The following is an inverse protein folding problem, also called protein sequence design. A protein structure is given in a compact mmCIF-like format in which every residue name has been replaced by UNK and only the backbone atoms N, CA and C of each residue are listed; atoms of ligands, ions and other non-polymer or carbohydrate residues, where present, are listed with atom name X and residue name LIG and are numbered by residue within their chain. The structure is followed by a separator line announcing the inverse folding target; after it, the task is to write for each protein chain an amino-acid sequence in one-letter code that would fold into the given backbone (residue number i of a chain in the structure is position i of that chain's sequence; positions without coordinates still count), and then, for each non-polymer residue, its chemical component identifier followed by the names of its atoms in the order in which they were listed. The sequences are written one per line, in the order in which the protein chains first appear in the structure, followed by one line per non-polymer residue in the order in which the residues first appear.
data_IF_494648200181
#
_entry.id   IF_494648200181
#
_cell.length_a   1.000
_cell.length_b   1.000
_cell.length_c   1.000
_cell.angle_alpha   90.00
_cell.angle_beta   90.00
_cell.angle_gamma   90.00
#
_symmetry.space_group_name_H-M   'P 1'
#
loop_
_entity.id
_entity.type
_entity.pdbx_description
1 polymer ?
#
# COMPACT_ATOMS: atom_id res chain seq x y z
N UNK A 1 16.34 -23.47 -10.54
CA UNK A 1 15.48 -23.51 -9.44
C UNK A 1 15.59 -22.83 -8.19
N UNK A 2 16.16 -23.91 -7.38
CA UNK A 2 16.60 -23.44 -6.03
C UNK A 2 17.40 -21.85 -5.89
N UNK A 3 17.93 -21.10 -6.57
CA UNK A 3 18.59 -19.66 -6.81
C UNK A 3 16.93 -19.34 -6.91
N UNK A 4 16.29 -19.17 -7.93
CA UNK A 4 14.56 -18.48 -8.25
C UNK A 4 13.87 -18.59 -6.81
N UNK A 5 14.23 -19.84 -6.17
CA UNK A 5 12.90 -20.07 -4.96
C UNK A 5 13.58 -19.30 -3.77
N UNK A 6 14.98 -19.33 -3.80
CA UNK A 6 15.71 -18.35 -2.44
C UNK A 6 15.37 -16.48 -2.54
N UNK A 7 15.25 -16.41 -4.59
CA UNK A 7 15.29 -14.84 -4.36
C UNK A 7 13.74 -14.23 -3.82
N UNK A 8 12.62 -15.26 -4.40
CA UNK A 8 11.52 -15.60 -4.12
C UNK A 8 11.20 -15.47 -2.77
N UNK A 9 11.50 -16.25 -1.60
CA UNK A 9 11.49 -15.92 -0.41
C UNK A 9 11.99 -14.38 0.04
N UNK A 10 13.05 -14.27 -0.60
CA UNK A 10 14.03 -12.99 0.12
C UNK A 10 12.87 -11.81 -0.15
N UNK A 11 12.25 -11.75 -1.65
CA UNK A 11 11.64 -10.65 -1.61
C UNK A 11 10.03 -10.92 -0.82
N UNK A 12 9.78 -11.62 -0.57
CA UNK A 12 8.46 -12.16 0.38
C UNK A 12 8.82 -11.72 1.89
N UNK A 13 10.06 -11.58 2.75
CA UNK A 13 10.19 -11.12 3.36
C UNK A 13 10.35 -9.57 3.21
N UNK A 14 10.82 -9.39 2.37
CA UNK A 14 10.81 -7.30 1.80
C UNK A 14 9.53 -7.37 1.77
N UNK A 15 8.27 -7.54 1.38
CA UNK A 15 7.37 -7.20 1.19
C UNK A 15 6.50 -7.36 3.13
N UNK A 16 7.42 -8.32 3.69
CA UNK A 16 6.50 -8.19 5.14
C UNK A 16 7.04 -6.79 5.78
N UNK A 17 8.30 -6.85 5.84
CA UNK A 17 9.20 -6.11 6.78
C UNK A 17 8.98 -4.41 5.86
N UNK A 18 8.56 -4.01 4.57
CA UNK A 18 8.04 -2.75 4.23
C UNK A 18 6.78 -2.55 4.44
N UNK A 19 5.86 -3.48 4.07
CA UNK A 19 4.27 -3.66 4.80
C UNK A 19 3.99 -3.32 6.26
N UNK A 20 4.89 -4.06 7.01
CA UNK A 20 5.01 -3.82 8.08
C UNK A 20 5.23 -2.16 8.52
N UNK A 21 6.24 -1.61 8.00
CA UNK A 21 7.06 -0.23 8.21
C UNK A 21 5.59 0.76 7.27
N UNK A 22 5.16 0.48 6.66
CA UNK A 22 3.97 1.22 6.38
C UNK A 22 2.71 1.26 7.24
N UNK A 23 2.05 -0.24 7.32
CA UNK A 23 1.15 0.24 8.10
C UNK A 23 1.73 0.17 9.72
N UNK A 24 1.83 -0.64 10.68
CA UNK A 24 2.00 -0.65 12.07
C UNK A 24 3.12 0.38 12.52
N UNK A 25 4.26 1.15 11.78
CA UNK A 25 5.70 2.19 11.79
C UNK A 25 5.25 3.17 11.47
N UNK A 26 4.02 3.20 10.52
CA UNK A 26 3.94 4.81 10.42
C UNK A 26 2.02 5.13 10.41
N UNK A 27 1.41 4.60 9.55
CA UNK A 27 -0.39 4.58 9.79
C UNK A 27 -0.71 4.66 11.14
N UNK A 28 -0.62 3.32 11.95
CA UNK A 28 -0.87 2.93 13.04
C UNK A 28 -0.44 4.12 14.38
N UNK A 29 0.95 4.67 13.59
CA UNK A 29 1.50 4.86 15.09
C UNK A 29 0.96 6.86 14.39
N UNK A 30 0.83 7.37 13.44
CA UNK A 30 0.12 8.92 13.08
C UNK A 30 -1.30 8.91 12.78
N UNK A 31 -2.06 8.31 12.70
CA UNK A 31 -3.54 8.52 12.34
C UNK A 31 -4.45 8.11 13.09
N UNK A 32 -5.24 9.11 14.17
CA UNK A 32 -6.16 8.69 14.61
C UNK A 32 -7.15 8.75 14.04
N UNK A 33 -7.96 7.57 13.80
CA UNK A 33 -9.17 6.75 12.92
C UNK A 33 -10.57 7.84 13.46
N UNK A 34 -10.62 8.22 14.35
CA UNK A 34 -11.65 8.63 14.83
C UNK A 34 -11.61 10.42 15.27
N UNK A 35 -10.76 11.05 15.02
CA UNK A 35 -9.80 12.32 15.28
C UNK A 35 -9.13 12.82 14.23
N UNK A 36 -9.60 13.68 13.35
CA UNK A 36 -8.91 14.36 12.28
C UNK A 36 -7.92 15.45 12.35
N UNK A 37 -8.07 16.51 13.42
CA UNK A 37 -7.15 17.45 14.12
C UNK A 37 -6.01 16.61 14.55
N UNK A 38 -6.14 15.64 15.74
CA UNK A 38 -4.58 14.91 16.33
C UNK A 38 -4.26 14.29 14.49
N UNK A 39 -4.90 13.59 13.90
CA UNK A 39 -4.14 13.33 12.35
C UNK A 39 -3.43 13.64 11.82
N UNK A 40 -3.97 15.32 11.73
CA UNK A 40 -3.44 16.25 10.67
C UNK A 40 -2.20 16.68 11.63
N UNK A 41 -2.45 17.18 12.64
CA UNK A 41 -0.84 17.49 13.78
C UNK A 41 -0.33 16.40 13.87
N UNK A 42 0.05 15.23 13.64
CA UNK A 42 0.57 14.17 13.69
C UNK A 42 1.34 13.85 12.41
N UNK A 43 0.78 14.02 11.27
CA UNK A 43 1.33 14.10 9.76
C UNK A 43 2.45 15.12 9.48
N UNK A 44 1.67 16.48 10.07
CA UNK A 44 2.81 17.33 9.25
C UNK A 44 3.94 17.72 10.39
N UNK A 45 3.82 17.40 12.07
CA UNK A 45 4.94 17.35 12.79
C UNK A 45 5.97 15.78 12.33
N UNK A 46 4.84 14.60 11.57
CA UNK A 46 6.10 14.30 11.16
C UNK A 46 6.03 13.77 9.84
N UNK A 47 6.22 14.55 8.64
CA UNK A 47 5.79 14.69 7.39
C UNK A 47 6.82 13.49 6.67
N UNK A 48 8.33 13.58 6.79
CA UNK A 48 9.32 12.78 6.54
C UNK A 48 9.15 11.46 6.88
N UNK A 49 8.72 11.13 7.83
CA UNK A 49 7.88 9.26 8.08
C UNK A 49 6.85 9.43 7.57
N UNK A 50 6.17 10.27 7.39
CA UNK A 50 4.74 9.85 6.49
C UNK A 50 5.57 9.41 5.49
N UNK A 51 6.15 10.34 4.66
CA UNK A 51 6.69 10.56 3.34
C UNK A 51 7.28 8.85 3.19
N UNK A 52 8.44 8.25 3.89
CA UNK A 52 8.72 7.18 4.21
C UNK A 52 7.98 5.99 4.27
N UNK A 53 6.93 5.59 4.87
CA UNK A 53 5.95 5.10 4.69
C UNK A 53 4.68 4.83 3.53
N UNK A 54 4.40 5.98 2.69
CA UNK A 54 3.88 6.34 1.34
C UNK A 54 5.76 5.09 0.55
N UNK A 55 6.81 5.25 0.46
CA UNK A 55 7.94 4.81 0.06
C UNK A 55 7.77 3.40 0.37
N UNK A 56 7.63 3.51 1.07
CA UNK A 56 7.88 1.29 2.08
C UNK A 56 7.00 1.04 1.22
N UNK A 57 5.84 1.44 0.61
CA UNK A 57 4.34 0.58 0.38
C UNK A 57 4.77 0.42 -1.11
N UNK A 58 5.26 1.59 -1.55
CA UNK A 58 5.65 1.09 -3.02
C UNK A 58 7.10 0.41 -3.35
N UNK A 59 7.63 0.38 -2.39
CA UNK A 59 9.16 -1.01 -2.04
C UNK A 59 8.33 -2.14 -2.26
N UNK A 60 7.24 -2.18 -1.52
CA UNK A 60 6.43 -3.58 -1.16
C UNK A 60 6.00 -3.82 -2.78
N UNK A 61 5.25 -3.05 -2.96
CA UNK A 61 4.81 -3.59 -4.45
C UNK A 61 5.73 -3.80 -5.16
N UNK A 62 6.67 -3.24 -5.86
CA UNK A 62 7.73 -3.53 -6.86
C UNK A 62 8.35 -5.13 -6.34
N UNK A 63 8.28 -5.31 -4.50
CA UNK A 63 8.88 -6.68 -4.66
C UNK A 63 7.86 -7.35 -4.23
N UNK A 64 6.58 -7.08 -4.64
CA UNK A 64 5.45 -8.03 -5.05
C UNK A 64 5.33 -8.12 -6.28
N UNK A 65 5.66 -7.45 -7.53
CA UNK A 65 5.78 -8.06 -9.01
C UNK A 65 6.77 -8.48 -9.17
N UNK A 66 7.98 -8.72 -8.67
CA UNK A 66 9.21 -9.94 -8.23
C UNK A 66 8.56 -10.85 -8.03
N UNK A 67 8.13 -10.94 -6.87
CA UNK A 67 7.35 -12.70 -6.51
C UNK A 67 6.76 -13.08 -7.48
N UNK A 68 5.57 -12.49 -7.80
CA UNK A 68 4.38 -12.77 -9.05
C UNK A 68 5.44 -13.49 -10.03
N UNK A 69 6.79 -12.91 -10.49
CA UNK A 69 6.97 -13.23 -11.73
C UNK A 69 7.91 -14.26 -11.37
N UNK A 70 8.32 -14.49 -10.35
CA UNK A 70 8.94 -15.79 -9.76
C UNK A 70 8.37 -16.79 -9.43
N UNK A 71 7.17 -16.72 -8.71
CA UNK A 71 6.27 -17.70 -8.76
C UNK A 71 5.42 -18.58 -9.85
N UNK A 72 5.19 -17.05 -10.94
CA UNK A 72 5.12 -17.64 -12.18
C UNK A 72 5.72 -18.80 -12.95
N UNK A 73 7.34 -18.12 -13.05
CA UNK A 73 8.41 -18.83 -13.16
C UNK A 73 8.54 -20.60 -12.57
N UNK A 74 8.70 -20.71 -11.25
CA UNK A 74 8.43 -21.44 -10.61
C UNK A 74 7.02 -23.07 -10.71
N UNK A 75 5.91 -22.72 -10.43
CA UNK A 75 4.71 -22.60 -10.68
C UNK A 75 4.15 -23.39 -12.19
N UNK A 76 4.87 -22.81 -13.09
CA UNK A 76 4.39 -23.27 -14.72
C UNK A 76 5.01 -24.39 -15.16
N UNK A 77 6.00 -25.08 -13.90
CA UNK A 77 6.28 -26.82 -14.69
C UNK A 77 4.57 -27.50 -13.51
N UNK A 78 4.39 -27.34 -12.73
CA UNK A 78 3.18 -28.03 -12.51
C UNK A 78 1.71 -28.08 -12.97
N UNK A 79 1.49 -26.47 -13.18
CA UNK A 79 0.26 -26.54 -13.69
C UNK A 79 0.23 -24.89 -14.43
N UNK A 80 0.19 -25.21 -16.22
CA UNK A 80 0.53 -23.83 -16.85
C UNK A 80 -0.92 -22.37 -16.62
N UNK A 81 -2.61 -22.98 -16.41
CA UNK A 81 -3.71 -22.53 -16.33
C UNK A 81 -3.94 -22.07 -15.22
N UNK A 82 -3.34 -22.99 -14.25
CA UNK A 82 -3.48 -22.15 -12.84
C UNK A 82 -2.26 -21.18 -12.11
N UNK A 83 -1.36 -21.59 -12.96
CA UNK A 83 -0.16 -20.21 -12.99
C UNK A 83 -0.55 -19.11 -13.33
N UNK A 84 -1.02 -19.35 -14.14
CA UNK A 84 -1.56 -17.71 -15.20
C UNK A 84 -2.85 -17.09 -13.85
N UNK A 85 -3.77 -18.24 -13.92
CA UNK A 85 -4.77 -17.87 -13.08
C UNK A 85 -4.32 -16.77 -11.87
N UNK A 86 -3.63 -17.19 -11.12
CA UNK A 86 -2.74 -17.40 -9.64
C UNK A 86 -1.85 -15.28 -9.91
N UNK A 87 -0.92 -16.11 -11.26
CA UNK A 87 -0.44 -14.79 -11.38
C UNK A 87 -1.53 -13.62 -11.75
N UNK A 88 -2.27 -13.60 -12.22
CA UNK A 88 -3.54 -12.93 -13.31
C UNK A 88 -4.07 -11.93 -11.60
N UNK A 89 -4.50 -12.38 -10.65
CA UNK A 89 -5.27 -12.37 -9.28
C UNK A 89 -4.13 -11.23 -8.46
N UNK A 90 -2.99 -11.82 -8.40
CA UNK A 90 -1.99 -11.56 -7.68
C UNK A 90 -1.68 -9.87 -8.50
N UNK A 91 -1.33 -10.36 -9.78
CA UNK A 91 -0.94 -8.59 -9.99
C UNK A 91 -2.55 -7.70 -10.29
N UNK A 92 -3.57 -8.09 -10.34
CA UNK A 92 -4.69 -7.31 -10.40
C UNK A 92 -4.66 -6.76 -8.79
N UNK A 93 -4.08 -7.42 -7.98
CA UNK A 93 -4.06 -7.39 -6.34
C UNK A 93 -3.03 -5.72 -6.17
N UNK A 94 -1.85 -5.98 -6.59
CA UNK A 94 -1.04 -5.34 -6.95
C UNK A 94 -1.49 -4.06 -7.75
N UNK A 95 -1.81 -3.72 -8.83
CA UNK A 95 -2.37 -2.43 -9.53
C UNK A 95 -3.41 -1.78 -8.86
N UNK A 96 -4.41 -2.76 -8.10
CA UNK A 96 -5.56 -1.93 -7.19
C UNK A 96 -4.61 -1.07 -5.82
N UNK A 97 -3.78 -2.21 -5.64
CA UNK A 97 -3.12 -1.32 -4.35
C UNK A 97 -2.09 -0.43 -4.59
N UNK A 98 -1.45 -0.26 -5.59
CA UNK A 98 -0.55 0.62 -5.95
C UNK A 98 -1.41 1.87 -6.68
N UNK A 99 -2.57 1.98 -7.53
CA UNK A 99 -3.90 2.87 -7.16
C UNK A 99 -4.28 3.64 -5.96
N UNK A 100 -4.73 2.79 -5.26
CA UNK A 100 -4.50 3.14 -3.50
C UNK A 100 -3.97 3.68 -2.81
N UNK A 101 -2.54 3.73 -3.17
CA UNK A 101 -1.63 4.24 -2.32
C UNK A 101 -1.50 5.70 -2.47
N UNK A 102 -2.19 6.15 -3.55
CA UNK A 102 -2.37 7.88 -4.21
C UNK A 102 -3.39 8.37 -3.27
N UNK A 103 -4.24 7.30 -2.31
CA UNK A 103 -5.07 7.92 -0.95
C UNK A 103 -4.40 8.14 0.28
N UNK A 104 -3.02 7.30 0.36
CA UNK A 104 -2.23 7.44 1.35
C UNK A 104 -1.29 8.46 1.19
N UNK A 105 -0.56 8.86 0.03
CA UNK A 105 -0.05 9.77 -0.13
C UNK A 105 -0.51 11.14 -0.61
N UNK A 106 -1.85 11.18 -0.64
CA UNK A 106 -2.75 12.38 -1.12
C UNK A 106 -3.51 13.27 0.47
N UNK A 107 -3.23 12.44 1.18
CA UNK A 107 -3.42 13.38 2.83
C UNK A 107 -2.42 14.70 2.91
N UNK A 108 -1.13 14.20 2.61
CA UNK A 108 0.07 15.54 2.99
C UNK A 108 -0.36 16.42 1.68
N UNK A 109 -0.47 16.75 0.57
CA UNK A 109 -0.67 18.09 -0.36
C UNK A 109 -2.24 18.73 0.12
N UNK A 110 -3.15 17.49 0.64
CA UNK A 110 -4.33 18.18 1.46
C UNK A 110 -4.17 18.79 2.32
N UNK A 111 -3.50 18.54 3.50
CA UNK A 111 -2.59 19.43 4.77
C UNK A 111 -1.88 20.48 4.47
N UNK A 112 -1.11 20.03 3.43
CA UNK A 112 -0.50 21.82 3.05
C UNK A 112 -0.85 22.45 2.25
N UNK A 113 -2.26 22.46 1.92
CA UNK A 113 -3.62 23.64 1.98
C UNK A 113 -2.55 24.60 0.44
N UNK A 114 -2.91 24.17 -0.48
CA UNK A 114 -2.17 25.00 -1.93
C UNK A 114 -3.47 26.03 -2.11
N UNK A 115 -3.02 27.07 -3.12
CA UNK A 115 -3.84 28.15 -3.62
C UNK A 115 -5.75 27.55 -4.29
N UNK A 116 -5.33 26.73 -4.52
CA UNK A 116 -7.04 25.95 -5.25
C UNK A 116 -7.79 25.07 -4.31
N UNK A 117 -7.13 25.06 -2.89
CA UNK A 117 -7.82 24.11 -1.30
C UNK A 117 -8.16 25.10 -0.33
N UNK A 118 -7.85 26.44 -0.78
CA UNK A 118 -8.30 27.86 0.26
C UNK A 118 -9.67 28.27 0.08
N UNK A 119 -9.99 27.33 -0.93
CA UNK A 119 -11.60 27.69 -0.75
C UNK A 119 -12.04 26.51 0.72
N UNK A 120 -11.42 25.44 1.10
CA UNK A 120 -11.85 24.54 2.27
C UNK A 120 -11.32 25.33 3.28
N UNK A 121 -11.89 25.50 4.42
CA UNK A 121 -11.24 25.54 5.98
C UNK A 121 -10.97 24.84 6.53
N UNK A 122 -9.69 25.09 7.88
CA UNK A 122 -8.41 23.95 7.95
C UNK A 122 -9.33 22.71 8.71
N UNK A 123 -10.05 22.49 9.38
CA UNK A 123 -11.07 21.40 9.92
C UNK A 123 -11.82 20.81 8.77
N UNK A 124 -11.80 21.42 7.44
CA UNK A 124 -11.89 20.47 6.34
C UNK A 124 -10.88 19.89 5.48
N UNK A 125 -9.73 20.28 5.55
CA UNK A 125 -9.22 19.98 5.02
C UNK A 125 -8.09 18.79 5.76
N UNK A 126 -8.24 19.17 7.15
CA UNK A 126 -7.91 18.28 8.28
C UNK A 126 -9.01 16.74 8.06
N UNK A 127 -10.36 17.01 7.70
CA UNK A 127 -11.21 16.04 7.44
C UNK A 127 -11.07 15.13 6.35
N UNK A 128 -10.73 15.60 5.65
CA UNK A 128 -10.35 15.46 3.91
C UNK A 128 -9.15 14.20 4.01
N UNK A 129 -8.41 15.23 4.19
CA UNK A 129 -6.57 14.27 4.79
C UNK A 129 -7.21 12.63 5.40
N UNK A 130 -7.92 13.06 6.63
CA UNK A 130 -8.43 11.29 7.38
C UNK A 130 -9.26 10.62 6.23
N UNK A 131 -10.28 11.73 5.70
CA UNK A 131 -11.10 10.61 4.56
C UNK A 131 -10.26 10.19 3.78
N UNK A 132 -8.95 10.51 3.13
CA UNK A 132 -8.18 9.85 1.79
C UNK A 132 -7.73 8.62 2.55
N UNK A 133 -7.14 8.71 3.98
CA UNK A 133 -6.59 7.69 4.47
C UNK A 133 -7.57 6.38 4.96
N UNK A 134 -8.87 6.68 4.99
CA UNK A 134 -9.67 5.66 5.44
C UNK A 134 -9.88 5.30 3.98
N UNK A 135 -10.23 5.66 3.00
CA UNK A 135 -10.40 5.57 1.51
C UNK A 135 -9.25 4.74 1.09
N UNK A 136 -7.84 4.44 1.48
CA UNK A 136 -6.99 3.81 1.52
C UNK A 136 -6.86 2.45 2.01
N UNK A 137 -7.77 2.71 3.20
CA UNK A 137 -7.73 1.38 4.11
C UNK A 137 -9.14 0.40 3.35
N UNK A 138 -10.07 1.52 2.60
CA UNK A 138 -10.69 0.41 1.71
C UNK A 138 -10.46 -0.02 0.63
N UNK A 139 -9.83 0.53 -0.19
CA UNK A 139 -9.05 -0.08 -1.64
C UNK A 139 -8.15 -0.97 -1.37
N UNK A 140 -6.88 -1.11 -0.12
CA UNK A 140 -6.60 -2.13 0.56
C UNK A 140 -7.45 -3.27 0.63
N UNK A 141 -8.44 -3.42 1.18
CA UNK A 141 -9.53 -4.15 1.57
C UNK A 141 -10.04 -4.95 0.29
N UNK A 142 -10.33 -4.35 -1.02
CA UNK A 142 -10.24 -4.62 -2.19
C UNK A 142 -9.78 -5.39 -2.54
N UNK A 143 -7.89 -4.66 -2.32
CA UNK A 143 -7.00 -5.90 -3.21
C UNK A 143 -6.82 -6.71 -2.47
N UNK A 144 -7.22 -7.24 -1.09
CA UNK A 144 -6.85 -8.36 -0.38
C UNK A 144 -8.03 -9.66 -1.28
N UNK A 145 -9.06 -8.85 -1.52
CA UNK A 145 -9.95 -10.29 -2.38
C UNK A 145 -9.38 -11.03 -3.74
N UNK A 146 -8.47 -10.00 -4.25
CA UNK A 146 -7.75 -10.65 -5.01
C UNK A 146 -6.12 -10.91 -5.19
N UNK A 147 -5.94 -10.94 -3.86
CA UNK A 147 -4.77 -11.63 -3.07
C UNK A 147 -5.44 -13.31 -2.82
N UNK A 148 -6.38 -12.63 -2.29
CA UNK A 148 -6.91 -14.05 -1.44
C UNK A 148 -7.34 -15.39 -2.33
N UNK A 149 -7.42 -14.71 -3.94
CA UNK A 149 -8.07 -15.95 -5.03
C UNK A 149 -6.99 -16.52 -5.55
N UNK A 150 -5.59 -15.58 -5.18
CA UNK A 150 -4.15 -15.81 -5.47
C UNK A 150 -3.44 -17.07 -5.17
N UNK A 151 -4.45 -17.43 -3.80
CA UNK A 151 -3.68 -18.46 -2.82
C UNK A 151 -4.26 -19.96 -3.36
N UNK A 152 -5.16 -19.88 -4.15
CA UNK A 152 -5.75 -21.22 -4.39
C UNK A 152 -5.08 -22.20 -5.75
#
# INVERSE_FOLDING_TARGET
MVRLARLAGFLYLMIILFGLIAQVFVRDRLVDYENAAITATNIVNSESWYRFGFVSELIMLLCDVGVTALLFILLKQTSKNLTIVTALFRFASIIILAVTALSHYAALPILAGPEYLQVFSEEQLEALALFSIKLHGVGYNISLLFFGIHLI
#
